data_IF_306907237721
#
_entry.id   IF_306907237721
#
_cell.length_a   1.000
_cell.length_b   1.000
_cell.length_c   1.000
_cell.angle_alpha   90.00
_cell.angle_beta   90.00
_cell.angle_gamma   90.00
#
_symmetry.space_group_name_H-M   'P 1'
#
loop_
_entity.id
_entity.type
_entity.pdbx_description
1 polymer ?
#
# COMPACT_ATOMS: atom_id res chain seq x y z
N UNK A 1 21.47 -15.49 10.58
CA UNK A 1 20.46 -14.69 9.26
C UNK A 1 21.14 -13.81 8.39
N UNK A 2 20.59 -13.91 7.50
CA UNK A 2 21.13 -12.92 6.66
C UNK A 2 20.62 -11.04 6.89
N UNK A 3 21.51 -10.23 6.74
CA UNK A 3 20.85 -8.80 7.17
C UNK A 3 19.48 -8.80 6.30
N UNK A 4 19.51 -9.07 5.04
CA UNK A 4 18.34 -9.06 3.80
C UNK A 4 17.04 -9.66 4.43
N UNK A 5 17.05 -10.79 4.94
CA UNK A 5 15.90 -11.34 5.57
C UNK A 5 15.37 -10.82 6.51
N UNK A 6 16.12 -10.31 7.46
CA UNK A 6 16.00 -9.48 8.64
C UNK A 6 14.77 -7.99 8.61
N UNK A 7 15.55 -7.35 6.98
CA UNK A 7 15.23 -6.20 7.17
C UNK A 7 13.54 -6.33 6.41
N UNK A 8 13.50 -7.87 5.30
CA UNK A 8 12.19 -7.55 4.51
C UNK A 8 11.16 -8.26 5.60
N UNK A 9 11.78 -8.60 6.65
CA UNK A 9 10.75 -9.24 7.94
C UNK A 9 10.24 -8.32 8.66
N UNK A 10 10.88 -7.24 9.08
CA UNK A 10 10.74 -5.97 9.39
C UNK A 10 9.74 -5.52 8.65
N UNK A 11 10.37 -4.89 7.40
CA UNK A 11 9.28 -4.10 6.50
C UNK A 11 7.73 -5.01 6.24
N UNK A 12 7.97 -6.43 6.09
CA UNK A 12 6.72 -7.17 6.20
C UNK A 12 5.84 -6.60 7.23
N UNK A 13 6.03 -6.80 8.07
CA UNK A 13 5.36 -6.12 9.83
C UNK A 13 5.30 -4.70 9.32
N UNK A 14 5.60 -3.85 9.19
CA UNK A 14 5.56 -2.65 8.43
C UNK A 14 4.20 -2.57 7.68
N UNK A 15 4.58 -3.12 6.25
CA UNK A 15 3.46 -3.38 5.68
C UNK A 15 2.24 -3.87 5.68
N UNK A 16 1.92 -4.78 6.89
CA UNK A 16 0.84 -5.13 7.43
C UNK A 16 0.00 -4.04 8.20
N UNK A 17 0.79 -3.50 8.80
CA UNK A 17 0.64 -2.41 9.65
C UNK A 17 -0.23 -1.37 8.74
N UNK A 18 0.51 -0.50 8.08
CA UNK A 18 0.30 0.12 7.02
C UNK A 18 -1.06 -0.56 6.18
N UNK A 19 -1.26 -1.16 5.69
CA UNK A 19 -2.34 -2.02 5.39
C UNK A 19 -3.86 -1.85 6.22
N UNK A 20 -3.68 -2.17 7.70
CA UNK A 20 -3.89 -2.36 8.73
C UNK A 20 -4.96 -0.83 9.15
N UNK A 21 -4.05 0.30 8.86
CA UNK A 21 -3.97 2.06 9.31
C UNK A 21 -5.13 2.35 8.22
N UNK A 22 -4.82 1.81 7.13
CA UNK A 22 -4.82 2.60 5.60
C UNK A 22 -6.45 1.94 5.95
N UNK A 23 -6.65 0.83 5.85
CA UNK A 23 -8.01 -0.02 5.94
C UNK A 23 -8.67 0.86 7.38
N UNK A 24 -8.24 1.03 8.42
CA UNK A 24 -9.27 1.73 9.94
C UNK A 24 -9.30 3.42 8.86
N UNK A 25 -8.70 4.11 8.22
CA UNK A 25 -8.66 5.36 8.18
C UNK A 25 -9.90 5.62 7.29
N UNK A 26 -9.81 4.24 5.82
CA UNK A 26 -11.01 4.23 4.71
C UNK A 26 -12.38 3.70 5.91
N UNK A 27 -12.42 3.27 6.64
CA UNK A 27 -13.49 2.95 7.58
C UNK A 27 -14.14 4.15 8.33
N UNK A 28 -12.97 4.64 8.60
CA UNK A 28 -13.64 5.68 9.96
C UNK A 28 -14.51 7.04 8.78
N UNK A 29 -13.64 7.30 7.51
CA UNK A 29 -13.85 8.26 6.46
C UNK A 29 -15.24 7.82 5.82
N UNK A 30 -15.56 6.27 5.32
CA UNK A 30 -16.40 6.01 5.05
C UNK A 30 -17.68 5.71 5.94
N UNK A 31 -17.41 5.66 7.27
CA UNK A 31 -18.57 5.69 7.92
C UNK A 31 -19.37 7.32 8.11
N UNK A 32 -18.35 8.23 7.68
CA UNK A 32 -18.68 9.29 8.34
C UNK A 32 -19.40 10.00 6.83
N UNK A 33 -18.77 9.47 5.71
CA UNK A 33 -19.32 10.16 4.24
C UNK A 33 -20.48 9.41 3.89
N UNK A 34 -20.41 8.32 3.70
CA UNK A 34 -20.91 7.66 2.51
C UNK A 34 -22.01 6.26 3.69
N UNK A 35 -22.15 6.09 5.23
CA UNK A 35 -23.18 5.63 6.11
C UNK A 35 -22.64 4.52 5.94
N UNK A 36 -22.39 3.78 4.94
CA UNK A 36 -21.73 2.50 4.92
C UNK A 36 -20.83 1.96 5.57
N UNK A 37 -20.35 0.67 5.37
CA UNK A 37 -19.16 -0.17 5.29
C UNK A 37 -18.83 -0.96 4.49
N UNK A 38 -19.19 -1.25 3.38
CA UNK A 38 -19.03 -2.30 2.69
C UNK A 38 -17.78 -1.99 1.49
N UNK A 39 -17.32 -0.48 1.00
CA UNK A 39 -16.15 -0.46 0.43
C UNK A 39 -14.94 -0.49 0.83
N UNK A 40 -14.85 -0.16 2.59
CA UNK A 40 -13.78 -0.54 3.32
C UNK A 40 -13.33 -2.15 3.44
N UNK A 41 -14.36 -2.39 3.79
CA UNK A 41 -14.30 -4.35 3.53
C UNK A 41 -13.68 -5.05 2.11
N UNK A 42 -13.99 -4.30 1.42
CA UNK A 42 -12.79 -5.08 -0.04
C UNK A 42 -11.68 -4.50 0.25
N UNK A 43 -11.60 -2.66 0.73
CA UNK A 43 -10.08 -2.96 0.68
C UNK A 43 -8.93 -3.41 1.97
N UNK A 44 -9.63 -4.01 3.07
CA UNK A 44 -9.40 -4.78 3.77
C UNK A 44 -8.96 -6.04 3.17
N UNK A 45 -10.11 -6.97 2.32
CA UNK A 45 -9.97 -7.88 2.13
C UNK A 45 -8.72 -8.12 0.90
N UNK A 46 -8.39 -6.85 0.08
CA UNK A 46 -7.44 -6.83 -0.77
C UNK A 46 -6.09 -7.05 -0.11
N UNK A 47 -6.10 -6.38 0.67
CA UNK A 47 -4.61 -6.06 1.64
C UNK A 47 -4.20 -7.15 2.47
N UNK A 48 -5.70 -7.89 3.23
CA UNK A 48 -5.25 -9.50 3.51
C UNK A 48 -4.48 -10.26 2.50
N UNK A 49 -5.08 -10.83 1.10
CA UNK A 49 -4.87 -11.24 -0.16
C UNK A 49 -2.91 -10.78 -0.44
N UNK A 50 -3.00 -9.11 -0.42
CA UNK A 50 -1.62 -9.27 -0.42
C UNK A 50 -0.44 -9.65 0.37
N UNK A 51 -0.95 -9.76 1.67
CA UNK A 51 -0.50 -10.16 2.90
C UNK A 51 0.12 -11.66 2.75
N UNK A 52 -1.10 -12.41 2.13
CA UNK A 52 -0.86 -13.71 2.16
C UNK A 52 0.02 -14.22 1.13
N UNK A 53 -0.26 -13.34 0.25
CA UNK A 53 0.91 -13.64 -1.09
C UNK A 53 2.43 -13.15 -0.57
N UNK A 54 2.83 -12.21 0.76
CA UNK A 54 3.97 -11.81 0.82
C UNK A 54 4.67 -12.72 2.18
N UNK A 55 3.54 -13.55 3.02
CA UNK A 55 4.12 -14.80 3.56
C UNK A 55 4.37 -15.91 3.14
N UNK A 56 3.32 -16.11 2.41
CA UNK A 56 3.91 -17.65 1.07
C UNK A 56 5.42 -17.32 0.97
N UNK A 57 5.64 -16.47 0.09
CA UNK A 57 6.63 -16.01 -0.77
C UNK A 57 8.21 -15.82 0.33
N UNK A 58 8.09 -15.04 1.64
CA UNK A 58 8.99 -15.38 2.25
C UNK A 58 9.09 -16.91 3.08
N UNK A 59 8.02 -17.80 2.83
CA UNK A 59 8.21 -18.82 2.96
C UNK A 59 8.91 -20.00 2.48
N UNK A 60 9.33 -19.67 1.20
CA UNK A 60 9.74 -20.17 -0.14
C UNK A 60 8.72 -21.17 -0.49
N UNK A 61 7.66 -21.16 -0.36
CA UNK A 61 6.37 -22.12 -0.76
C UNK A 61 6.08 -21.94 -2.18
N UNK A 62 6.34 -20.34 -2.98
CA UNK A 62 5.70 -20.16 -3.48
C UNK A 62 4.80 -20.35 -5.20
N UNK A 63 3.97 -21.12 -4.69
CA UNK A 63 3.31 -21.50 -5.40
C UNK A 63 2.33 -21.06 -6.70
N UNK A 64 2.12 -21.92 -7.92
CA UNK A 64 0.99 -20.79 -8.49
C UNK A 64 -0.62 -20.39 -7.76
N UNK A 65 -0.38 -21.47 -6.76
CA UNK A 65 -2.11 -21.36 -6.47
C UNK A 65 -2.01 -20.05 -5.82
N UNK A 66 -0.96 -18.90 -5.61
CA UNK A 66 -0.75 -17.76 -4.50
C UNK A 66 -0.44 -16.44 -5.71
N UNK A 67 -0.23 -16.77 -6.69
CA UNK A 67 -0.90 -15.56 -7.93
C UNK A 67 -1.92 -14.91 -8.02
N UNK A 68 -2.88 -16.12 -7.99
CA UNK A 68 -4.25 -15.60 -7.77
C UNK A 68 -4.65 -14.40 -6.88
N UNK A 69 -4.69 -14.87 -5.06
CA UNK A 69 -4.55 -13.98 -4.12
C UNK A 69 -3.65 -12.98 -4.93
N UNK A 70 -2.42 -12.38 -4.73
CA UNK A 70 -1.35 -11.72 -5.23
C UNK A 70 -1.98 -10.60 -6.42
N UNK A 71 -2.81 -11.29 -7.53
CA UNK A 71 -3.08 -10.58 -8.02
C UNK A 71 -4.72 -9.27 -8.28
N UNK A 72 -5.29 -10.57 -7.08
CA UNK A 72 -6.81 -10.06 -6.75
C UNK A 72 -6.46 -9.06 -5.75
N UNK A 73 -5.65 -9.07 -5.07
CA UNK A 73 -5.18 -7.90 -3.94
C UNK A 73 -5.51 -6.70 -4.38
N UNK A 74 -4.33 -5.92 -5.64
CA UNK A 74 -4.20 -4.81 -5.89
C UNK A 74 -5.76 -4.31 -6.58
N UNK A 75 -6.56 -5.54 -7.37
CA UNK A 75 -7.63 -4.97 -7.87
C UNK A 75 -9.06 -5.18 -7.00
N UNK A 76 -9.21 -5.71 -6.11
CA UNK A 76 -9.83 -5.57 -4.80
C UNK A 76 -9.83 -4.18 -4.22
N UNK A 77 -8.88 -3.25 -4.32
CA UNK A 77 -8.37 -2.12 -3.80
C UNK A 77 -8.74 -1.06 -4.32
N UNK A 78 -8.18 -0.98 -5.74
CA UNK A 78 -8.81 -0.37 -6.88
C UNK A 78 -9.66 -0.30 -6.93
N UNK A 79 -10.62 -1.20 -7.20
CA UNK A 79 -12.04 -1.24 -7.45
C UNK A 79 -12.54 -0.54 -6.18
N UNK A 80 -12.42 -0.54 -4.66
CA UNK A 80 -12.73 -0.26 -3.35
C UNK A 80 -12.44 1.44 -3.93
N UNK A 81 -11.09 1.75 -4.32
CA UNK A 81 -11.01 3.00 -4.36
C UNK A 81 -12.11 4.11 -5.28
N UNK A 82 -11.80 3.55 -6.32
CA UNK A 82 -13.08 3.57 -7.57
C UNK A 82 -14.51 3.84 -7.01
N UNK A 83 -14.70 2.59 -6.24
CA UNK A 83 -16.42 3.20 -5.92
C UNK A 83 -16.59 3.70 -4.64
N UNK A 84 -15.79 3.87 -4.09
CA UNK A 84 -15.94 4.92 -3.07
C UNK A 84 -15.91 6.14 -3.17
N UNK A 85 -15.64 6.93 -4.20
CA UNK A 85 -14.81 8.17 -4.77
C UNK A 85 -14.34 8.55 -4.00
N UNK A 86 -13.78 8.38 -2.57
CA UNK A 86 -12.55 9.24 -1.67
C UNK A 86 -11.40 9.22 -1.96
N UNK A 87 -10.74 8.62 -2.98
CA UNK A 87 -9.65 8.86 -4.06
C UNK A 87 -9.57 9.45 -4.88
N UNK A 88 -9.23 10.84 -5.56
CA UNK A 88 -8.85 11.29 -7.01
C UNK A 88 -8.18 10.11 -7.74
N UNK A 89 -7.96 9.93 -8.58
CA UNK A 89 -7.37 9.28 -9.58
C UNK A 89 -6.25 10.67 -10.51
N UNK A 90 -5.19 10.25 -10.70
CA UNK A 90 -4.40 10.92 -10.57
C UNK A 90 -3.05 10.25 -11.69
N UNK A 91 -2.79 10.84 -12.60
CA UNK A 91 -1.84 10.17 -13.61
C UNK A 91 -0.51 9.61 -13.24
N UNK A 92 -0.22 10.19 -12.42
CA UNK A 92 1.02 9.82 -11.37
C UNK A 92 0.96 8.69 -10.84
N UNK A 93 -0.60 8.06 -10.43
CA UNK A 93 -0.74 6.56 -9.76
C UNK A 93 -0.44 5.54 -11.06
N UNK A 94 -0.99 5.66 -12.49
CA UNK A 94 -0.79 5.53 -13.62
C UNK A 94 1.00 4.97 -13.74
N UNK A 95 1.26 6.03 -13.61
CA UNK A 95 3.05 6.51 -13.82
C UNK A 95 3.49 5.23 -13.07
N UNK A 96 3.53 5.03 -11.60
CA UNK A 96 3.96 4.36 -10.54
C UNK A 96 4.05 3.05 -10.73
N UNK A 97 1.99 2.36 -11.40
CA UNK A 97 2.06 1.36 -11.61
C UNK A 97 2.49 0.61 -13.09
N UNK A 98 2.96 1.73 -14.25
CA UNK A 98 3.83 1.59 -15.45
C UNK A 98 5.49 0.89 -14.53
N UNK A 99 5.60 1.79 -14.14
CA UNK A 99 7.12 1.49 -13.52
C UNK A 99 7.55 0.02 -12.70
N UNK A 100 6.40 -0.69 -12.03
CA UNK A 100 6.17 -1.74 -11.44
C UNK A 100 5.98 -2.47 -12.74
N UNK A 101 5.26 -2.29 -13.48
CA UNK A 101 5.32 -3.33 -14.50
C UNK A 101 6.00 -3.86 -15.61
N UNK A 102 6.32 -2.55 -15.55
CA UNK A 102 7.64 -2.58 -16.61
C UNK A 102 9.15 -3.25 -15.77
N UNK A 103 9.49 -3.16 -14.61
CA UNK A 103 10.29 -4.02 -14.19
C UNK A 103 10.08 -5.41 -14.42
N UNK A 104 8.95 -6.10 -14.42
CA UNK A 104 9.06 -7.61 -14.94
C UNK A 104 10.06 -7.33 -16.00
N UNK A 105 10.22 -6.82 -17.23
CA UNK A 105 11.24 -6.67 -18.06
C UNK A 105 12.29 -7.49 -17.75
N UNK A 106 12.63 -6.73 -16.59
CA UNK A 106 14.06 -6.73 -15.51
C UNK A 106 14.45 -7.74 -14.65
N UNK A 107 13.18 -8.34 -14.44
CA UNK A 107 13.22 -9.85 -13.99
C UNK A 107 13.04 -11.21 -14.75
N UNK A 108 13.54 -12.30 -14.09
CA UNK A 108 13.62 -13.73 -15.00
C UNK A 108 12.13 -13.70 -15.34
N UNK A 109 12.17 -15.12 -15.96
CA UNK A 109 10.31 -15.65 -16.40
C UNK A 109 10.53 -16.52 -15.48
N UNK A 110 9.49 -15.93 -14.77
CA UNK A 110 9.02 -17.23 -13.04
C UNK A 110 7.60 -16.02 -12.01
N UNK A 111 6.80 -17.14 -11.52
CA UNK A 111 5.71 -16.40 -11.34
C UNK A 111 5.75 -15.68 -10.06
N UNK A 112 7.21 -16.29 -9.53
CA UNK A 112 7.90 -15.27 -8.50
C UNK A 112 7.95 -13.70 -8.45
N UNK A 113 8.12 -13.19 -9.76
CA UNK A 113 8.18 -11.79 -9.85
C UNK A 113 7.12 -11.37 -10.48
N UNK A 114 6.50 -12.13 -11.23
CA UNK A 114 4.69 -11.69 -11.19
C UNK A 114 3.64 -11.30 -9.85
N UNK A 115 4.44 -12.91 -8.72
CA UNK A 115 3.41 -12.06 -7.36
C UNK A 115 4.35 -11.07 -6.79
N UNK A 116 5.46 -10.85 -6.67
CA UNK A 116 6.48 -9.45 -6.09
C UNK A 116 5.70 -8.02 -6.55
N UNK A 117 5.50 -7.92 -7.96
CA UNK A 117 5.21 -7.03 -8.77
C UNK A 117 3.58 -6.40 -8.66
N UNK A 118 2.73 -7.57 -8.28
CA UNK A 118 1.44 -7.31 -8.28
C UNK A 118 1.43 -6.88 -6.59
N UNK A 119 2.03 -8.02 -5.48
CA UNK A 119 2.31 -7.45 -4.39
C UNK A 119 2.62 -5.82 -4.40
N UNK A 120 3.44 -5.57 -4.62
CA UNK A 120 4.06 -4.32 -4.79
C UNK A 120 3.10 -3.08 -5.54
N UNK A 121 2.26 -3.62 -6.35
CA UNK A 121 1.11 -2.83 -6.55
C UNK A 121 -0.07 -2.52 -5.93
N UNK A 122 -0.17 -3.26 -4.98
CA UNK A 122 -0.95 -3.03 -4.03
C UNK A 122 -1.09 -2.13 -2.82
N UNK A 123 0.39 -2.53 -2.36
CA UNK A 123 0.98 -1.54 -1.56
C UNK A 123 1.38 -0.28 -2.10
N UNK A 124 1.59 0.26 -3.07
CA UNK A 124 1.46 1.86 -3.92
C UNK A 124 0.56 1.89 -3.98
N UNK A 125 -0.77 1.39 -4.34
CA UNK A 125 -2.00 1.67 -4.52
C UNK A 125 -2.48 2.24 -3.63
N UNK A 126 -2.34 1.45 -2.37
CA UNK A 126 -2.57 1.77 -1.16
C UNK A 126 -2.14 3.68 -0.58
N UNK A 127 -0.38 3.19 -0.61
CA UNK A 127 0.16 5.03 -0.41
C UNK A 127 -0.54 5.82 -1.43
N UNK A 128 -0.93 5.47 -2.26
CA UNK A 128 -1.41 6.46 -3.52
C UNK A 128 -3.18 6.99 -2.89
N UNK A 129 -3.56 6.08 -2.11
CA UNK A 129 -4.98 6.50 -1.54
C UNK A 129 -5.18 7.16 -0.44
N UNK A 130 -4.15 7.15 0.14
CA UNK A 130 -3.78 8.05 1.48
C UNK A 130 -3.32 9.49 0.69
N UNK A 131 -2.20 9.39 -0.32
CA UNK A 131 -1.89 10.74 -0.87
C UNK A 131 -3.26 11.69 -1.79
N UNK A 132 -4.37 10.98 -1.75
CA UNK A 132 -4.99 11.45 -3.13
C UNK A 132 -6.51 11.47 -2.22
N UNK A 133 -6.42 11.00 -1.17
CA UNK A 133 -7.67 11.49 -0.23
C UNK A 133 -8.11 12.74 -0.58
N UNK A 134 -9.43 13.13 -0.69
CA UNK A 134 -10.01 14.51 -1.07
C UNK A 134 -10.10 15.55 0.08
N UNK A 135 -9.79 14.90 1.97
CA UNK A 135 -9.57 15.96 2.54
C UNK A 135 -8.25 15.77 3.45
N UNK A 136 -7.19 15.02 2.71
CA UNK A 136 -5.94 15.26 3.31
C UNK A 136 -5.36 16.49 3.56
N UNK A 137 -4.28 17.12 4.56
CA UNK A 137 -3.94 17.83 4.47
C UNK A 137 -2.98 17.80 3.58
N UNK A 138 -1.94 19.15 3.31
CA UNK A 138 -1.43 19.10 1.88
C UNK A 138 0.25 17.95 2.03
N UNK A 139 0.28 19.23 3.88
CA UNK A 139 1.74 17.96 4.15
C UNK A 139 1.74 16.82 4.19
N UNK A 140 0.31 15.89 4.60
CA UNK A 140 0.86 14.47 4.56
C UNK A 140 0.47 13.80 3.32
N UNK A 141 -0.30 14.49 2.48
CA UNK A 141 -0.38 14.35 1.02
C UNK A 141 0.91 14.24 0.09
N UNK A 142 1.72 15.53 0.66
CA UNK A 142 3.00 15.08 -0.16
C UNK A 142 4.26 14.24 0.23
N UNK A 143 3.97 14.30 1.75
CA UNK A 143 4.72 13.30 2.50
C UNK A 143 4.39 11.55 1.76
N UNK A 144 3.06 11.23 1.51
CA UNK A 144 2.55 9.99 1.20
C UNK A 144 3.19 10.05 -0.23
N UNK A 145 2.82 10.84 -1.33
CA UNK A 145 3.67 10.57 -2.88
C UNK A 145 5.16 10.66 -2.86
N UNK A 146 5.79 10.88 -1.45
CA UNK A 146 6.95 10.71 -1.51
C UNK A 146 7.44 9.50 -1.27
N UNK A 147 6.39 9.05 -0.24
CA UNK A 147 6.69 6.96 0.10
C UNK A 147 6.20 6.18 -0.80
N UNK A 148 5.56 6.43 -1.74
CA UNK A 148 4.65 5.84 -2.98
C UNK A 148 6.05 6.08 -4.07
N UNK A 149 6.50 7.19 -4.30
CA UNK A 149 7.04 7.22 -5.23
C UNK A 149 8.82 6.31 -4.88
N UNK A 150 9.45 6.97 -3.34
CA UNK A 150 10.14 5.99 -3.15
C UNK A 150 10.17 4.57 -2.84
N UNK A 151 8.66 3.65 -2.60
CA UNK A 151 8.37 2.41 -3.02
C UNK A 151 8.53 2.22 -4.77
N UNK A 152 8.16 3.11 -5.38
CA UNK A 152 8.10 2.40 -6.76
C UNK A 152 9.58 2.30 -7.28
N UNK A 153 10.48 3.18 -6.74
CA UNK A 153 11.71 2.75 -6.98
C UNK A 153 12.73 1.91 -6.63
N UNK A 154 12.10 1.25 -5.36
CA UNK A 154 12.78 0.35 -4.40
C UNK A 154 12.26 -0.92 -5.61
N UNK A 155 11.17 -1.36 -6.07
CA UNK A 155 10.99 -2.41 -6.94
C UNK A 155 12.04 -2.61 -8.13
N UNK A 156 12.12 -1.84 -9.38
CA UNK A 156 12.92 -2.29 -10.06
C UNK A 156 14.46 -2.16 -9.67
N UNK A 157 14.66 -1.93 -8.51
CA UNK A 157 15.94 -1.79 -8.09
C UNK A 157 16.03 -2.97 -7.30
N UNK A 158 15.29 -3.73 -6.81
CA UNK A 158 15.66 -5.18 -5.83
C UNK A 158 15.43 -5.63 -7.00
N UNK A 159 14.39 -5.87 -7.99
CA UNK A 159 14.28 -6.57 -9.09
C UNK A 159 15.79 -7.04 -10.07
N UNK A 160 16.56 -6.03 -10.26
CA UNK A 160 18.35 -5.82 -10.76
C UNK A 160 19.14 -6.65 -9.78
N UNK A 161 18.96 -6.24 -8.39
CA UNK A 161 20.34 -6.41 -7.77
C UNK A 161 19.65 -6.53 -6.06
N UNK A 162 18.73 -8.07 -5.91
CA UNK A 162 17.95 -8.58 -5.23
C UNK A 162 19.51 -8.36 -3.57
N UNK A 163 19.43 -7.56 -2.71
CA UNK A 163 19.69 -7.10 -1.23
C UNK A 163 20.49 -5.93 -1.62
N UNK A 164 20.73 -5.32 -2.56
CA UNK A 164 21.34 -4.10 -2.42
C UNK A 164 20.88 -3.12 -1.87
N UNK A 165 22.15 -2.29 -0.74
CA UNK A 165 21.72 -1.44 0.21
C UNK A 165 20.97 -0.58 0.09
N UNK A 166 21.01 -0.27 -0.99
CA UNK A 166 20.32 0.99 -1.53
C UNK A 166 18.80 0.59 -1.91
N UNK A 167 18.06 -0.60 -2.27
CA UNK A 167 17.09 -0.78 -2.44
C UNK A 167 16.56 -1.52 -1.08
N UNK A 168 17.07 -1.80 -0.24
CA UNK A 168 16.83 -2.14 1.32
C UNK A 168 16.59 -0.79 2.37
N UNK A 169 16.98 0.75 1.71
CA UNK A 169 16.78 1.42 2.45
C UNK A 169 16.01 2.55 1.97
N UNK A 170 15.79 2.31 0.26
CA UNK A 170 14.44 2.76 0.33
C UNK A 170 13.09 1.80 0.36
N UNK A 171 13.22 0.86 0.53
CA UNK A 171 11.95 -0.04 1.06
C UNK A 171 11.68 0.22 2.99
N UNK A 172 12.73 0.31 3.57
CA UNK A 172 12.37 0.82 4.56
C UNK A 172 12.09 1.91 5.08
N UNK A 173 12.45 3.10 4.23
CA UNK A 173 12.44 4.69 4.39
C UNK A 173 10.97 4.90 3.72
N UNK A 174 10.49 3.97 2.83
CA UNK A 174 9.09 4.15 2.31
C UNK A 174 7.93 4.04 3.35
N UNK A 175 8.29 2.47 2.98
CA UNK A 175 7.36 2.10 4.70
C UNK A 175 7.31 2.37 5.93
N UNK A 176 8.73 2.76 6.62
CA UNK A 176 8.52 3.54 7.88
C UNK A 176 7.81 4.85 8.09
N UNK A 177 7.78 5.64 6.43
CA UNK A 177 7.27 7.31 6.37
C UNK A 177 5.53 6.68 6.00
N UNK A 178 5.26 5.60 5.42
CA UNK A 178 3.75 5.63 4.87
C UNK A 178 3.33 5.40 6.53
N UNK A 179 3.99 4.35 7.48
CA UNK A 179 3.33 3.83 8.27
C UNK A 179 3.04 5.13 9.48
N UNK A 180 4.01 6.16 9.49
CA UNK A 180 3.94 7.50 9.69
C UNK A 180 2.59 8.31 9.75
N UNK A 181 2.93 8.44 8.49
CA UNK A 181 1.88 9.64 7.70
C UNK A 181 0.35 8.45 8.19
N UNK A 182 -0.17 7.78 8.22
CA UNK A 182 -0.85 6.67 8.58
C UNK A 182 -1.37 7.03 10.38
N UNK A 183 -0.16 7.04 11.04
CA UNK A 183 -0.24 7.39 12.84
C UNK A 183 -0.85 9.01 12.65
N UNK A 184 0.07 9.38 12.16
CA UNK A 184 -0.36 11.28 11.86
C UNK A 184 -1.68 11.48 11.55
N UNK A 185 -2.11 10.91 10.34
CA UNK A 185 -3.58 11.13 10.03
C UNK A 185 -4.26 10.55 10.98
N UNK A 186 -4.74 9.66 11.69
CA UNK A 186 -5.33 8.97 12.64
C UNK A 186 -5.18 10.04 13.73
N UNK A 187 -4.44 10.97 14.33
CA UNK A 187 -4.48 11.49 15.23
C UNK A 187 -5.05 13.03 14.58
N UNK A 188 -4.95 13.35 13.52
CA UNK A 188 -5.72 14.26 12.85
C UNK A 188 -7.05 14.32 12.49
N UNK A 189 -7.59 12.47 12.31
CA UNK A 189 -9.10 12.41 11.92
C UNK A 189 -9.64 12.48 13.27
N UNK A 190 -9.16 12.00 14.55
CA UNK A 190 -9.63 11.98 15.84
C UNK A 190 -9.87 13.29 16.62
N UNK A 191 -9.08 14.52 15.96
CA UNK A 191 -8.90 15.95 16.47
C UNK A 191 -10.06 16.62 15.62
N UNK A 192 -10.92 16.09 14.29
CA UNK A 192 -11.62 16.94 13.56
C UNK A 192 -12.96 16.32 13.82
N UNK A 193 -12.96 14.91 13.78
CA UNK A 193 -14.32 14.30 14.48
C UNK A 193 -15.29 14.64 16.02
N UNK A 194 -14.94 15.43 16.88
CA UNK A 194 -14.74 15.90 17.36
C UNK A 194 -15.91 17.29 17.37
N UNK A 195 -15.10 17.97 16.77
CA UNK A 195 -15.48 19.28 16.37
C UNK A 195 -16.68 19.19 15.54
N UNK A 196 -16.74 18.35 14.43
CA UNK A 196 -18.20 18.48 13.32
C UNK A 196 -19.02 18.07 14.20
N UNK A 197 -19.01 17.24 15.03
CA UNK A 197 -20.51 16.48 15.60
C UNK A 197 -21.11 17.71 16.67
N UNK A 198 -20.23 19.06 16.85
CA UNK A 198 -20.80 19.87 17.67
C UNK A 198 -20.81 21.54 16.58
N UNK A 199 -20.77 21.09 15.43
CA UNK A 199 -21.18 22.18 14.69
C UNK A 199 -22.44 21.94 14.06
N UNK A 200 -23.31 20.76 14.33
CA UNK A 200 -24.30 20.03 14.21
C UNK A 200 -25.81 20.26 14.80
N UNK A 201 -25.28 21.09 15.82
CA UNK A 201 -26.22 20.95 17.39
C UNK A 201 -26.73 22.45 17.91
#
# INVERSE_FOLDING_TARGET
>A
MNPYHVIMSIGGLLVLTGIFLTWNLSREIERFRLGTRRVSAFMFLGGLLTALAFVELMAGMGTETMALPAILGPALIVYALSESGLVRAKLEMLLQVAVIVGSLVLGGNGTLYLIESFSAMAIVVLMDAVAFYVHTPERYGRLARLSAWTFTLFVPLNMLEPGNVAAMVLYLSSTVLWVSILAGLHGVLRERFPRTVQESL
#
